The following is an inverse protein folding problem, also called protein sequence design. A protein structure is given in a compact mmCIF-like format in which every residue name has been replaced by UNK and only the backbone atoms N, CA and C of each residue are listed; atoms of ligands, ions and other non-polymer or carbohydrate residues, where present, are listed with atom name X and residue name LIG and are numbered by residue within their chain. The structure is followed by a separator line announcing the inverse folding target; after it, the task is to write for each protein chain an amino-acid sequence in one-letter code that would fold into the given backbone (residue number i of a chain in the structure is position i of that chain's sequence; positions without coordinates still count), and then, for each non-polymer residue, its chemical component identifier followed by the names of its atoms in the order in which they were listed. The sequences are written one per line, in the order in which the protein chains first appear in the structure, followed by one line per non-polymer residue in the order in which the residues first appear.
data_IF_528660226961
#
_entry.id   IF_528660226961
#
_cell.length_a   1.000
_cell.length_b   1.000
_cell.length_c   1.000
_cell.angle_alpha   90.00
_cell.angle_beta   90.00
_cell.angle_gamma   90.00
#
_symmetry.space_group_name_H-M   'P 1'
#
loop_
_entity.id
_entity.type
_entity.pdbx_description
1 polymer ?
#
# COMPACT_ATOMS: atom_id res chain seq x y z
N UNK A 1 -12.09 6.76 -18.28
CA UNK A 1 -11.31 7.65 -17.83
C UNK A 1 -9.94 6.86 -17.92
N UNK A 2 -9.30 7.04 -18.20
CA UNK A 2 -8.01 6.46 -19.34
C UNK A 2 -6.62 7.00 -18.60
N UNK A 3 -5.78 5.80 -17.37
CA UNK A 3 -4.33 6.28 -17.08
C UNK A 3 -3.45 6.22 -18.31
N UNK A 4 -2.56 7.01 -18.42
CA UNK A 4 -1.84 7.00 -19.40
C UNK A 4 -0.79 6.31 -18.42
N UNK A 5 -0.66 5.29 -18.31
CA UNK A 5 0.47 4.12 -18.22
C UNK A 5 0.56 3.31 -19.61
N UNK A 6 1.45 2.95 -19.92
CA UNK A 6 1.93 2.43 -21.25
C UNK A 6 1.57 1.16 -22.17
N UNK A 7 0.46 0.67 -20.38
CA UNK A 7 -0.16 -0.53 -21.18
C UNK A 7 -1.52 -0.40 -21.94
N UNK A 8 -2.48 0.93 -20.75
CA UNK A 8 -4.04 1.51 -21.34
C UNK A 8 -3.21 1.98 -23.04
N UNK A 9 -2.46 2.12 -23.51
CA UNK A 9 -2.55 2.65 -24.75
C UNK A 9 -2.11 1.53 -25.60
N UNK A 10 -2.21 0.09 -25.64
CA UNK A 10 -2.11 -0.89 -26.29
C UNK A 10 -3.00 -0.70 -27.36
N UNK A 11 -2.79 -1.50 -28.55
CA UNK A 11 -3.37 -1.39 -29.59
C UNK A 11 -5.08 -2.42 -28.94
N UNK A 12 -4.69 -3.07 -28.34
CA UNK A 12 -5.97 -4.33 -28.26
C UNK A 12 -6.90 -3.37 -27.29
N UNK A 13 -6.41 -2.86 -26.36
CA UNK A 13 -7.35 -2.49 -25.57
C UNK A 13 -7.99 -0.72 -25.70
N UNK A 14 -7.65 -0.64 -27.26
CA UNK A 14 -7.97 0.70 -27.94
C UNK A 14 -9.41 0.64 -28.54
N UNK A 15 -8.89 -0.75 -29.16
CA UNK A 15 -10.02 -1.55 -30.07
C UNK A 15 -11.30 -1.91 -29.52
N UNK A 16 -10.64 -2.77 -28.07
CA UNK A 16 -12.50 -2.85 -27.05
C UNK A 16 -12.78 -1.81 -26.74
N UNK A 17 -12.37 -0.44 -26.36
CA UNK A 17 -13.35 0.47 -25.73
C UNK A 17 -13.91 1.06 -27.00
N UNK A 18 -13.55 1.21 -28.64
CA UNK A 18 -14.48 1.51 -29.42
C UNK A 18 -15.21 0.55 -29.88
N UNK A 19 -15.13 -0.85 -29.37
CA UNK A 19 -16.38 -1.70 -29.86
C UNK A 19 -17.23 -1.66 -28.84
N UNK A 20 -16.61 -1.06 -27.36
CA UNK A 20 -17.74 -1.03 -26.39
C UNK A 20 -17.99 0.05 -26.47
N UNK A 21 -17.97 0.87 -27.32
CA UNK A 21 -19.17 2.23 -27.41
C UNK A 21 -18.48 3.18 -26.41
N UNK A 22 -17.87 3.03 -25.68
CA UNK A 22 -17.05 3.83 -24.23
C UNK A 22 -16.45 5.22 -25.01
N UNK A 23 -16.83 6.50 -24.34
CA UNK A 23 -16.28 7.54 -24.71
C UNK A 23 -14.63 7.75 -24.17
N UNK A 24 -13.38 7.79 -25.02
CA UNK A 24 -12.55 8.07 -24.51
C UNK A 24 -12.56 9.55 -24.27
N UNK A 25 -11.93 9.77 -23.19
CA UNK A 25 -11.49 11.74 -22.55
C UNK A 25 -9.75 11.62 -22.48
N UNK A 26 -9.90 12.66 -23.93
CA UNK A 26 -8.01 12.97 -23.96
C UNK A 26 -7.50 13.63 -22.05
N UNK A 27 -6.97 12.87 -21.97
CA UNK A 27 -6.21 13.67 -20.30
C UNK A 27 -4.88 14.06 -20.93
N UNK A 28 -4.49 15.13 -20.19
CA UNK A 28 -3.06 16.07 -20.53
C UNK A 28 -1.97 15.07 -19.68
N UNK A 29 -0.66 14.90 -19.80
CA UNK A 29 0.14 13.85 -19.46
C UNK A 29 0.24 13.82 -18.28
N UNK A 30 0.22 14.77 -17.23
CA UNK A 30 0.93 15.36 -15.85
C UNK A 30 -0.09 16.07 -15.27
N UNK A 31 -1.46 15.32 -15.33
CA UNK A 31 -2.71 15.97 -14.45
C UNK A 31 -3.43 14.97 -13.41
N UNK A 32 -2.44 14.45 -12.48
CA UNK A 32 -2.24 13.86 -11.65
C UNK A 32 -3.69 14.35 -10.58
N UNK A 33 -3.83 15.66 -10.43
CA UNK A 33 -4.08 16.28 -9.30
C UNK A 33 -5.65 16.41 -9.87
N UNK A 34 -5.51 16.61 -11.51
CA UNK A 34 -7.19 16.33 -11.83
C UNK A 34 -7.97 14.77 -11.94
N UNK A 35 -7.46 13.93 -12.25
CA UNK A 35 -7.72 12.52 -11.94
C UNK A 35 -8.47 12.17 -10.76
N UNK A 36 -10.14 12.24 -10.80
CA UNK A 36 -10.49 11.92 -9.11
C UNK A 36 -10.06 10.45 -8.52
N UNK A 37 -9.42 9.86 -9.33
CA UNK A 37 -9.25 8.34 -8.46
C UNK A 37 -7.88 8.61 -7.60
N UNK A 38 -6.81 9.26 -8.19
CA UNK A 38 -5.90 9.70 -7.77
C UNK A 38 -5.95 10.69 -6.49
N UNK A 39 -7.15 11.76 -6.93
CA UNK A 39 -7.23 12.03 -5.56
C UNK A 39 -7.86 12.02 -4.58
N UNK A 40 -8.88 10.94 -4.93
CA UNK A 40 -9.50 9.87 -3.73
C UNK A 40 -8.15 8.75 -3.29
N UNK A 41 -7.48 7.91 -3.66
CA UNK A 41 -5.90 7.69 -3.36
C UNK A 41 -5.43 8.51 -2.78
N UNK A 42 -5.09 9.72 -2.75
CA UNK A 42 -4.24 10.63 -1.91
C UNK A 42 -4.88 10.82 -0.76
N UNK A 43 -6.38 11.45 -0.87
CA UNK A 43 -7.28 11.31 0.37
C UNK A 43 -6.76 9.89 1.57
N UNK A 44 -7.51 8.89 0.85
CA UNK A 44 -7.42 7.64 1.68
C UNK A 44 -5.84 7.29 2.13
N UNK A 45 -4.76 7.68 1.66
CA UNK A 45 -3.48 7.61 2.28
C UNK A 45 -2.89 8.38 3.60
N UNK A 46 -3.62 9.79 3.16
CA UNK A 46 -3.92 10.47 3.95
C UNK A 46 -4.78 10.22 5.59
N UNK A 47 -5.86 9.85 5.56
CA UNK A 47 -6.28 9.11 6.61
C UNK A 47 -5.89 7.68 6.93
N UNK A 48 -5.37 7.11 5.98
CA UNK A 48 -4.43 5.63 6.50
C UNK A 48 -3.48 6.20 7.94
N UNK A 49 -2.51 7.20 6.83
CA UNK A 49 -1.52 7.81 7.42
C UNK A 49 -2.32 8.59 9.03
N UNK A 50 -2.92 9.08 9.23
CA UNK A 50 -3.67 9.67 10.65
C UNK A 50 -4.04 8.91 11.25
N UNK A 51 -4.50 7.20 11.06
CA UNK A 51 -5.30 6.45 11.65
C UNK A 51 -3.76 5.22 12.43
N UNK A 52 -2.56 5.67 11.47
CA UNK A 52 -1.61 4.88 12.30
C UNK A 52 -1.06 5.84 13.00
N UNK A 53 -0.83 6.80 12.98
CA UNK A 53 -0.03 7.85 14.20
C UNK A 53 -0.75 7.78 15.17
N UNK A 54 -2.50 8.19 15.13
CA UNK A 54 -2.78 7.65 16.14
C UNK A 54 -2.50 6.30 16.81
N UNK A 55 -3.03 4.95 16.49
CA UNK A 55 -2.33 3.72 16.94
C UNK A 55 -1.27 3.74 17.34
N UNK A 56 -0.46 4.00 16.98
CA UNK A 56 1.24 4.18 16.93
C UNK A 56 1.51 4.82 18.71
N UNK A 57 0.74 6.10 18.42
CA UNK A 57 1.03 7.08 19.74
C UNK A 57 -0.10 6.68 21.19
N UNK A 58 -0.92 5.52 20.91
CA UNK A 58 -1.82 4.97 22.16
C UNK A 58 -1.53 3.56 21.87
N UNK A 59 -0.59 3.12 21.43
CA UNK A 59 0.57 1.90 22.22
C UNK A 59 0.72 2.20 23.42
N UNK A 60 0.18 1.38 24.47
CA UNK A 60 1.17 0.91 25.59
C UNK A 60 2.59 0.98 25.90
N UNK A 61 3.33 1.48 26.48
CA UNK A 61 4.86 1.55 26.59
C UNK A 61 4.90 0.13 27.20
N UNK A 62 3.99 -0.53 27.99
CA UNK A 62 4.05 -1.88 28.60
C UNK A 62 4.21 -2.87 27.15
N UNK A 63 3.53 -3.04 26.39
CA UNK A 63 3.51 -3.33 24.88
C UNK A 63 5.61 -3.62 24.01
N UNK A 64 5.31 -2.09 24.03
CA UNK A 64 6.83 -1.96 23.39
C UNK A 64 7.86 -2.66 24.63
N UNK A 65 7.63 -2.43 25.57
CA UNK A 65 8.89 -2.89 26.59
C UNK A 65 8.83 -4.61 26.56
N UNK A 66 7.91 -5.20 26.51
CA UNK A 66 7.68 -6.76 26.03
C UNK A 66 8.14 -7.19 25.20
N UNK A 67 7.97 -6.28 24.31
CA UNK A 67 8.78 -6.76 22.94
C UNK A 67 9.89 -6.29 22.79
N UNK A 68 10.84 -5.36 23.41
CA UNK A 68 12.29 -5.48 23.84
C UNK A 68 12.83 -6.22 24.43
N UNK A 69 11.97 -6.36 25.41
CA UNK A 69 12.69 -7.52 27.02
C UNK A 69 12.43 -8.92 25.95
N UNK A 70 11.65 -9.37 25.04
CA UNK A 70 11.74 -10.86 24.70
C UNK A 70 12.33 -10.50 23.56
N UNK A 71 13.09 -9.57 23.04
CA UNK A 71 14.26 -9.93 21.87
C UNK A 71 15.54 -11.13 22.34
N UNK A 72 15.95 -11.03 23.62
CA UNK A 72 17.10 -12.25 23.92
C UNK A 72 16.66 -13.27 23.60
N UNK A 73 15.39 -13.70 23.96
CA UNK A 73 14.90 -14.84 23.51
C UNK A 73 14.35 -15.13 22.35
N UNK A 74 13.77 -14.00 21.88
CA UNK A 74 13.43 -14.50 20.57
C UNK A 74 15.26 -15.34 19.72
N UNK A 75 15.75 -14.11 19.83
CA UNK A 75 17.48 -14.42 19.37
C UNK A 75 18.00 -15.64 19.57
N UNK A 76 17.77 -16.31 21.18
CA UNK A 76 18.11 -17.57 20.72
C UNK A 76 17.69 -18.68 20.78
N UNK A 77 16.14 -18.57 20.66
CA UNK A 77 15.10 -19.62 19.55
C UNK A 77 15.50 -19.85 18.51
N UNK A 78 16.25 -18.93 17.66
CA UNK A 78 16.38 -18.65 16.00
C UNK A 78 18.09 -19.41 16.02
N UNK A 79 19.00 -18.88 17.16
CA UNK A 79 20.41 -19.96 17.21
C UNK A 79 19.83 -21.13 17.46
N UNK A 80 19.11 -21.70 18.45
CA UNK A 80 18.53 -23.29 18.89
C UNK A 80 18.27 -23.81 17.72
N UNK A 81 17.35 -23.30 16.77
CA UNK A 81 16.83 -23.75 15.73
C UNK A 81 17.47 -23.60 14.42
N UNK A 82 18.73 -23.45 14.54
CA UNK A 82 19.98 -22.99 13.35
C UNK A 82 19.35 -22.60 12.03
N UNK A 83 18.61 -21.41 12.30
CA UNK A 83 17.99 -20.27 11.39
C UNK A 83 16.85 -20.64 11.03
N UNK A 84 16.26 -21.40 11.58
CA UNK A 84 15.19 -22.24 11.33
C UNK A 84 13.99 -21.33 11.67
N UNK A 85 12.62 -21.25 11.69
CA UNK A 85 11.26 -20.43 12.20
C UNK A 85 10.91 -21.18 13.28
N UNK A 86 11.39 -20.05 14.05
CA UNK A 86 10.72 -20.35 15.65
C UNK A 86 9.09 -19.87 15.82
N UNK A 87 8.31 -20.35 16.97
CA UNK A 87 7.13 -20.26 17.17
C UNK A 87 7.18 -18.58 17.72
N UNK A 88 6.28 -17.80 16.93
CA UNK A 88 5.76 -16.36 17.80
C UNK A 88 5.80 -16.22 19.18
N UNK A 89 6.43 -15.56 19.51
CA UNK A 89 6.26 -15.48 21.11
C UNK A 89 5.49 -14.50 21.65
#
# INVERSE_FOLDING_TARGET
MYYKAPNYRCCIIREWLLEAGVPQMEWPALSLNLNPTENLRDQLSCRVKAALEEEWNAMPQQTISRLVNSMRRRCQAVIDAQGHMTKSF
#
